data_IF_358959170177
#
_entry.id   IF_358959170177
#
_cell.length_a   1.000
_cell.length_b   1.000
_cell.length_c   1.000
_cell.angle_alpha   90.00
_cell.angle_beta   90.00
_cell.angle_gamma   90.00
#
_symmetry.space_group_name_H-M   'P 1'
#
loop_
_entity.id
_entity.type
_entity.pdbx_description
1 polymer ?
#
# COMPACT_ATOMS: atom_id res chain seq x y z
N UNK A 1 29.79 -9.46 4.93
CA UNK A 1 28.74 -9.58 5.93
C UNK A 1 27.97 -8.51 5.75
N UNK A 2 28.18 -7.27 5.98
CA UNK A 2 27.97 -5.94 5.87
C UNK A 2 27.17 -5.56 4.53
N UNK A 3 28.05 -6.09 3.09
CA UNK A 3 27.30 -5.80 1.35
C UNK A 3 26.61 -7.01 1.11
N UNK A 4 26.24 -8.00 1.99
CA UNK A 4 25.22 -9.12 1.91
C UNK A 4 24.24 -8.75 2.24
N UNK A 5 24.13 -8.07 3.69
CA UNK A 5 23.08 -7.33 4.39
C UNK A 5 22.44 -6.12 3.38
N UNK A 6 23.05 -4.93 3.03
CA UNK A 6 22.66 -3.96 1.99
C UNK A 6 21.78 -4.70 0.84
N UNK A 7 22.71 -5.76 0.15
CA UNK A 7 22.11 -6.30 -1.03
C UNK A 7 20.53 -7.03 -0.47
N UNK A 8 20.30 -7.75 0.47
CA UNK A 8 19.13 -8.41 0.65
C UNK A 8 18.53 -7.17 1.04
N UNK A 9 18.80 -6.22 1.76
CA UNK A 9 18.09 -5.00 1.87
C UNK A 9 17.18 -4.46 0.99
N UNK A 10 17.97 -4.04 -0.25
CA UNK A 10 17.66 -3.26 -1.50
C UNK A 10 16.97 -4.42 -2.24
N UNK A 11 17.02 -5.81 -2.22
CA UNK A 11 16.30 -6.53 -2.88
C UNK A 11 14.62 -6.71 -2.53
N UNK A 12 14.90 -6.85 -1.05
CA UNK A 12 13.59 -6.86 0.17
C UNK A 12 12.81 -5.29 -0.42
N UNK A 13 13.74 -4.04 -0.71
CA UNK A 13 12.97 -3.30 -0.75
C UNK A 13 11.98 -2.97 -1.99
N UNK A 14 13.22 -3.53 -3.10
CA UNK A 14 12.46 -3.62 -4.51
C UNK A 14 11.25 -5.16 -4.43
N UNK A 15 11.12 -5.78 -3.64
CA UNK A 15 10.20 -6.60 -3.77
C UNK A 15 8.86 -6.23 -2.81
N UNK A 16 8.94 -4.94 -1.92
CA UNK A 16 8.23 -4.51 -0.98
C UNK A 16 7.62 -2.83 -1.95
N UNK A 17 8.25 -2.52 -2.99
CA UNK A 17 7.59 -1.64 -3.72
C UNK A 17 6.80 -2.38 -4.67
N UNK A 18 6.89 -3.47 -5.37
CA UNK A 18 6.39 -4.27 -6.17
C UNK A 18 5.09 -4.40 -5.46
N UNK A 19 5.29 -4.95 -4.40
CA UNK A 19 3.82 -5.74 -3.99
C UNK A 19 3.12 -4.48 -3.20
N UNK A 20 3.75 -3.27 -3.21
CA UNK A 20 2.82 -1.95 -2.73
C UNK A 20 2.10 -1.58 -4.19
N UNK A 21 2.47 -1.29 -5.24
CA UNK A 21 2.54 -1.09 -6.27
C UNK A 21 0.76 -2.00 -6.72
N UNK A 22 0.92 -3.48 -6.75
CA UNK A 22 0.10 -4.34 -6.63
C UNK A 22 -0.84 -4.01 -5.92
N UNK A 23 -0.82 -3.80 -4.33
CA UNK A 23 -2.05 -3.71 -3.75
C UNK A 23 -2.64 -2.35 -3.54
N UNK A 24 -2.02 -1.43 -4.21
CA UNK A 24 -2.52 -0.01 -4.45
C UNK A 24 -3.51 0.01 -6.01
N UNK A 25 -3.06 -0.75 -6.65
CA UNK A 25 -4.14 -1.19 -8.36
C UNK A 25 -4.83 -2.27 -7.66
N UNK A 26 -4.69 -3.59 -7.10
CA UNK A 26 -5.36 -4.63 -6.85
C UNK A 26 -7.28 -3.90 -6.82
N UNK A 27 -7.79 -4.80 -7.48
CA UNK A 27 -9.56 -4.16 -6.97
C UNK A 27 -10.09 -5.41 -5.62
N UNK A 28 -9.46 -5.89 -4.86
CA UNK A 28 -9.59 -7.34 -4.59
C UNK A 28 -9.64 -6.50 -2.71
N UNK A 29 -9.60 -5.08 -2.58
CA UNK A 29 -8.96 -5.53 -1.43
C UNK A 29 -10.66 -5.10 -0.62
N UNK A 30 -11.90 -5.95 -0.62
CA UNK A 30 -12.83 -5.90 -0.15
C UNK A 30 -13.95 -7.12 -0.86
N UNK A 31 -14.24 -8.13 -0.90
CA UNK A 31 -14.96 -9.14 -1.60
C UNK A 31 -16.30 -9.28 -0.99
N UNK A 32 -17.40 -9.61 -1.99
CA UNK A 32 -18.60 -9.77 -1.29
C UNK A 32 -19.42 -10.30 -1.84
N UNK A 33 -20.60 -10.64 -1.62
CA UNK A 33 -21.98 -10.98 -1.98
C UNK A 33 -23.08 -10.00 -2.57
N UNK A 34 -23.37 -9.46 -3.85
CA UNK A 34 -24.11 -8.57 -3.79
C UNK A 34 -25.13 -8.83 -4.85
N UNK A 35 -26.40 -9.08 -4.21
CA UNK A 35 -27.59 -9.95 -5.09
C UNK A 35 -27.58 -11.55 -5.37
N UNK A 36 -26.52 -12.48 -4.43
CA UNK A 36 -26.32 -13.50 -5.09
C UNK A 36 -25.31 -14.02 -6.29
N UNK A 37 -24.53 -12.21 -6.29
CA UNK A 37 -23.49 -12.20 -7.37
C UNK A 37 -22.25 -11.87 -6.47
N UNK A 38 -20.98 -12.51 -7.10
CA UNK A 38 -19.69 -11.65 -6.67
C UNK A 38 -19.49 -10.55 -6.93
N UNK A 39 -18.90 -9.63 -5.80
CA UNK A 39 -18.47 -8.44 -6.14
C UNK A 39 -17.12 -8.10 -5.07
N UNK A 40 -16.13 -7.49 -5.82
CA UNK A 40 -14.95 -6.83 -5.53
C UNK A 40 -14.82 -5.56 -5.08
N UNK A 41 -14.51 -5.41 -4.62
CA UNK A 41 -14.21 -3.60 -4.81
C UNK A 41 -12.31 -3.33 -3.72
N UNK A 42 -12.47 -2.34 -5.10
CA UNK A 42 -10.76 -1.64 -5.03
C UNK A 42 -11.27 -0.49 -4.86
N UNK A 43 -9.41 0.00 -4.89
CA UNK A 43 -9.43 1.33 -4.13
C UNK A 43 -9.95 2.37 -5.28
N UNK A 44 -9.72 2.15 -6.48
CA UNK A 44 -10.09 2.89 -7.51
C UNK A 44 -11.77 2.44 -8.63
N UNK A 45 -11.73 1.54 -7.71
CA UNK A 45 -13.29 1.17 -8.80
C UNK A 45 -13.57 -0.49 -8.15
N UNK A 46 -14.82 -0.53 -8.43
CA UNK A 46 -15.84 -1.89 -8.05
C UNK A 46 -16.00 -2.80 -9.24
N UNK A 47 -16.10 -3.82 -9.11
CA UNK A 47 -16.63 -4.94 -9.96
C UNK A 47 -17.36 -5.55 -9.11
N UNK A 48 -18.80 -5.53 -10.26
CA UNK A 48 -19.82 -6.54 -9.84
C UNK A 48 -20.27 -7.41 -10.95
N UNK A 49 -20.00 -8.93 -11.28
CA UNK A 49 -20.58 -9.38 -11.85
C UNK A 49 -19.40 -9.33 -13.17
N UNK A 50 -18.54 -8.85 -13.40
CA UNK A 50 -17.44 -9.01 -14.38
C UNK A 50 -17.25 -7.44 -14.78
N UNK A 51 -18.69 -6.72 -14.53
CA UNK A 51 -18.59 -5.03 -15.00
C UNK A 51 -17.57 -4.44 -13.85
N UNK A 52 -16.58 -3.85 -14.60
CA UNK A 52 -16.00 -2.87 -13.26
C UNK A 52 -16.66 -1.23 -13.56
N UNK A 53 -16.93 -0.68 -12.42
CA UNK A 53 -17.48 0.41 -12.52
C UNK A 53 -16.47 1.48 -11.66
N UNK A 54 -16.31 2.81 -11.92
CA UNK A 54 -15.55 3.72 -11.27
C UNK A 54 -16.33 4.32 -9.82
N UNK A 55 -15.62 4.46 -8.71
CA UNK A 55 -16.67 4.93 -7.53
C UNK A 55 -16.95 6.34 -7.78
N UNK A 56 -18.15 6.91 -8.14
CA UNK A 56 -18.97 8.23 -8.36
C UNK A 56 -19.16 9.00 -7.02
N UNK A 57 -19.12 8.10 -6.23
CA UNK A 57 -19.48 8.81 -4.89
C UNK A 57 -17.59 8.80 -4.02
N UNK A 58 -16.77 9.64 -3.78
CA UNK A 58 -15.92 9.01 -2.75
C UNK A 58 -16.34 9.49 -1.37
N UNK A 59 -15.93 8.51 -0.78
CA UNK A 59 -16.55 8.69 0.97
C UNK A 59 -14.73 9.15 1.32
N UNK A 60 -14.58 9.97 2.08
CA UNK A 60 -13.83 10.58 3.04
C UNK A 60 -12.33 10.01 3.12
N UNK A 61 -12.93 8.79 3.95
CA UNK A 61 -11.63 8.04 4.23
C UNK A 61 -10.78 7.02 3.43
N UNK A 62 -11.78 6.85 1.75
CA UNK A 62 -11.07 6.15 0.58
C UNK A 62 -9.74 7.34 0.21
N UNK A 63 -10.64 8.46 0.15
CA UNK A 63 -9.19 9.51 -0.49
C UNK A 63 -7.99 9.49 0.33
N UNK A 64 -8.21 9.22 1.86
CA UNK A 64 -7.33 9.31 3.19
C UNK A 64 -6.73 8.15 2.69
N UNK A 65 -6.92 6.53 2.55
CA UNK A 65 -6.53 5.41 2.27
C UNK A 65 -5.35 5.30 0.87
N UNK A 66 -5.99 6.44 -0.13
CA UNK A 66 -5.50 6.24 -1.75
C UNK A 66 -4.19 7.29 -1.28
N UNK A 67 -4.31 8.30 -0.43
CA UNK A 67 -3.17 9.30 -0.39
C UNK A 67 -1.85 8.65 0.22
N UNK A 68 -2.57 7.71 1.80
CA UNK A 68 -1.38 7.14 1.83
C UNK A 68 -0.65 5.93 1.35
N UNK A 69 -1.55 5.07 0.75
CA UNK A 69 -0.78 4.25 0.12
C UNK A 69 -0.04 5.16 -0.88
N UNK A 70 -0.29 5.91 -2.23
CA UNK A 70 0.56 6.62 -2.92
C UNK A 70 1.50 7.01 -2.44
N UNK A 71 1.90 7.85 -1.00
CA UNK A 71 3.01 8.16 -0.31
C UNK A 71 3.81 6.99 0.66
N UNK A 72 3.10 6.03 0.52
CA UNK A 72 4.20 4.79 0.77
C UNK A 72 4.66 3.91 -0.22
N UNK A 73 3.80 4.23 -1.59
CA UNK A 73 5.07 3.43 -2.48
C UNK A 73 6.15 4.50 -2.90
N UNK A 74 5.91 6.00 -2.84
CA UNK A 74 7.08 7.14 -3.40
C UNK A 74 8.06 7.00 -2.31
N UNK A 75 7.75 7.19 -1.12
CA UNK A 75 8.66 7.10 0.12
C UNK A 75 9.72 5.55 0.43
N UNK A 76 8.31 4.00 -0.27
CA UNK A 76 9.69 2.86 -0.93
C UNK A 76 10.86 3.17 -2.22
N UNK A 77 9.92 4.05 -2.94
CA UNK A 77 10.76 4.18 -4.05
C UNK A 77 12.11 4.99 -3.82
N UNK A 78 11.94 5.62 -3.02
CA UNK A 78 12.66 7.07 -2.74
C UNK A 78 13.95 6.22 -1.03
N UNK A 79 13.72 5.33 -1.04
CA UNK A 79 14.34 4.48 0.10
C UNK A 79 14.81 3.43 -0.61
N UNK A 80 14.38 2.48 -1.69
CA UNK A 80 14.98 1.60 -2.22
C UNK A 80 16.31 2.96 -3.01
N UNK A 81 15.85 3.76 -3.68
CA UNK A 81 16.92 4.57 -5.06
C UNK A 81 18.26 4.86 -4.11
N UNK A 82 18.28 5.40 -2.46
CA UNK A 82 19.15 5.58 -1.29
C UNK A 82 20.02 4.48 -1.51
N UNK A 83 18.93 2.95 -0.99
CA UNK A 83 19.63 1.87 -0.79
C UNK A 83 20.48 1.58 -2.07
N UNK A 84 20.26 1.42 -2.96
CA UNK A 84 20.93 1.21 -4.17
C UNK A 84 22.01 2.05 -4.52
N UNK A 85 21.97 3.41 -4.40
CA UNK A 85 22.99 4.46 -4.49
C UNK A 85 24.38 4.05 -3.47
N UNK A 86 23.57 4.04 -2.53
CA UNK A 86 24.20 3.66 -1.43
C UNK A 86 25.62 2.43 -1.31
N UNK A 87 24.99 1.60 -1.67
CA UNK A 87 25.47 0.19 -1.63
C UNK A 87 26.95 0.22 -1.63
N UNK A 88 27.87 1.31 -2.47
CA UNK A 88 29.41 1.60 -2.43
C UNK A 88 29.83 1.98 -1.45
N UNK A 89 29.31 2.23 -0.61
CA UNK A 89 29.29 3.00 1.18
C UNK A 89 28.41 3.15 1.88
N UNK A 90 28.74 1.66 2.65
CA UNK A 90 27.54 1.21 3.64
C UNK A 90 27.15 1.77 4.95
N UNK A 91 28.70 2.63 4.67
CA UNK A 91 28.37 3.52 5.80
C UNK A 91 27.90 4.91 6.09
N UNK A 92 27.20 4.95 4.88
CA UNK A 92 26.96 6.53 4.87
C UNK A 92 25.54 6.56 5.35
N UNK A 93 25.58 8.32 5.85
CA UNK A 93 23.95 8.75 5.89
C UNK A 93 22.77 8.32 5.70
N UNK A 94 23.24 8.36 4.02
CA UNK A 94 22.13 7.86 3.25
C UNK A 94 21.87 6.59 3.23
N UNK A 95 22.46 5.46 3.87
CA UNK A 95 22.03 4.44 4.24
C UNK A 95 20.71 4.29 4.98
N UNK A 96 21.35 4.93 6.58
CA UNK A 96 19.87 5.51 7.75
C UNK A 96 18.95 6.21 7.30
N UNK A 97 19.06 7.05 5.93
CA UNK A 97 18.18 8.26 5.94
C UNK A 97 16.89 6.77 4.86
N UNK A 98 17.50 6.31 3.80
CA UNK A 98 16.65 5.41 2.83
C UNK A 98 16.15 3.94 3.95
N UNK A 99 16.64 3.66 4.86
CA UNK A 99 16.16 2.89 6.39
C UNK A 99 14.74 3.89 6.78
N UNK A 100 15.50 4.78 7.06
CA UNK A 100 14.30 5.02 8.01
C UNK A 100 13.04 5.83 7.07
N UNK A 101 13.05 5.96 5.64
CA UNK A 101 12.26 6.03 4.85
C UNK A 101 11.54 5.19 4.42
N UNK A 102 11.68 3.43 4.31
CA UNK A 102 11.40 2.60 4.11
C UNK A 102 10.58 2.51 5.10
N UNK A 103 10.83 2.29 6.10
CA UNK A 103 10.33 2.34 7.56
C UNK A 103 9.14 2.88 7.77
N UNK A 104 8.70 4.34 7.45
CA UNK A 104 8.29 5.68 7.54
C UNK A 104 7.30 5.04 6.34
N UNK A 105 7.47 4.57 5.16
CA UNK A 105 6.40 4.35 3.86
C UNK A 105 5.84 2.82 4.14
N UNK A 106 6.42 1.76 4.87
CA UNK A 106 5.96 0.63 6.05
C UNK A 106 4.39 0.99 6.74
N UNK A 107 5.29 2.23 7.73
CA UNK A 107 3.89 2.59 8.94
C UNK A 107 2.29 3.25 8.02
N UNK A 108 3.01 3.92 6.53
CA UNK A 108 1.98 4.61 6.54
C UNK A 108 1.17 3.78 5.21
N UNK A 109 1.72 2.63 4.92
CA UNK A 109 0.79 1.63 4.46
C UNK A 109 -0.07 1.05 5.02
N UNK A 110 0.75 0.35 6.65
CA UNK A 110 -0.20 -0.32 7.69
C UNK A 110 -1.20 0.79 8.18
N UNK A 111 -1.39 2.07 8.34
CA UNK A 111 -2.36 3.03 8.38
C UNK A 111 -3.04 3.32 7.61
N UNK A 112 -2.65 2.99 6.15
CA UNK A 112 -3.89 3.17 5.16
C UNK A 112 -4.96 1.68 5.16
N UNK A 113 -3.95 0.68 5.64
CA UNK A 113 -4.89 -0.57 5.34
C UNK A 113 -5.47 -0.35 6.73
N UNK A 114 -5.53 -0.08 8.16
CA UNK A 114 -6.30 0.13 9.42
C UNK A 114 -7.37 1.19 9.41
N UNK A 115 -7.04 2.10 8.67
CA UNK A 115 -8.18 3.12 8.53
C UNK A 115 -8.66 2.60 7.65
N UNK A 116 -8.71 1.57 6.31
CA UNK A 116 -9.75 0.87 5.83
C UNK A 116 -10.46 -0.09 6.31
N UNK A 117 -9.84 -1.03 6.83
CA UNK A 117 -10.10 -2.13 7.97
C UNK A 117 -11.45 -1.49 8.82
N UNK A 118 -10.99 -0.63 9.49
CA UNK A 118 -11.54 -0.03 10.79
C UNK A 118 -12.69 0.65 10.35
N UNK A 119 -13.03 1.43 9.29
CA UNK A 119 -13.91 2.17 8.50
C UNK A 119 -15.02 1.23 8.15
N UNK A 120 -14.79 0.61 7.19
CA UNK A 120 -15.32 -0.80 6.51
C UNK A 120 -15.96 -1.57 7.43
N UNK A 121 -15.45 -2.26 9.01
CA UNK A 121 -16.54 -2.72 9.73
C UNK A 121 -17.40 -1.82 10.67
N UNK A 122 -17.00 -0.41 10.91
CA UNK A 122 -17.61 0.60 11.00
C UNK A 122 -19.20 0.78 10.42
N UNK A 123 -18.74 1.30 9.37
CA UNK A 123 -20.00 1.35 8.24
C UNK A 123 -20.62 0.09 8.14
N UNK A 124 -20.34 -1.06 7.62
CA UNK A 124 -20.87 -1.55 7.57
C UNK A 124 -21.71 -2.56 8.69
N UNK A 125 -20.95 -2.58 9.93
CA UNK A 125 -21.38 -3.15 11.28
C UNK A 125 -22.30 -2.18 11.65
N UNK A 126 -22.58 -1.28 12.01
CA UNK A 126 -23.87 0.32 12.04
C UNK A 126 -24.81 -0.20 11.27
N UNK A 127 -25.20 -0.51 9.79
CA UNK A 127 -25.76 -0.78 8.97
C UNK A 127 -26.47 -1.77 9.02
N UNK A 128 -26.47 -2.83 9.63
CA UNK A 128 -26.72 -4.57 9.34
C UNK A 128 -26.87 -4.68 10.86
N UNK A 129 -26.62 -4.04 11.58
CA UNK A 129 -27.36 -4.20 13.44
C UNK A 129 -27.99 -3.84 13.64
#
# INVERSE_FOLDING_TARGET
>A
MVLTLVGGASLGGVAALVLFIISTATDYWMQYRYSGNAANQGLWRFCINRKCHAHTLTVAFWDATRAFMLLSVLGCFAGVLLGITASKRPRSRRVRTGGIALLLSGFLALLALAIYTGMTVNFFGKRYS
#
